data_IF_359748246112
#
_entry.id   IF_359748246112
#
_cell.length_a   1.000
_cell.length_b   1.000
_cell.length_c   1.000
_cell.angle_alpha   90.00
_cell.angle_beta   90.00
_cell.angle_gamma   90.00
#
_symmetry.space_group_name_H-M   'P 1'
#
loop_
_entity.id
_entity.type
_entity.pdbx_description
1 polymer ?
#
# COMPACT_ATOMS: atom_id res chain seq x y z
N UNK A 1 17.74 -9.82 12.45
CA UNK A 1 18.32 -8.15 12.39
C UNK A 1 19.09 -8.00 12.76
N UNK A 2 19.76 -8.49 14.75
CA UNK A 2 21.02 -7.96 15.20
C UNK A 2 22.31 -9.12 14.26
N UNK A 3 21.98 -10.21 14.02
CA UNK A 3 23.36 -10.56 12.87
C UNK A 3 23.36 -9.54 11.60
N UNK A 4 22.47 -9.20 11.15
CA UNK A 4 22.79 -8.84 9.65
C UNK A 4 23.83 -7.10 10.13
N UNK A 5 23.15 -6.57 11.46
CA UNK A 5 23.77 -5.25 11.47
C UNK A 5 25.55 -5.89 11.80
N UNK A 6 25.71 -6.77 12.33
CA UNK A 6 26.44 -7.65 13.25
C UNK A 6 27.49 -7.61 12.13
N UNK A 7 27.18 -8.56 10.86
CA UNK A 7 27.79 -9.15 9.93
C UNK A 7 28.34 -8.02 8.40
N UNK A 8 27.47 -6.69 8.80
CA UNK A 8 27.60 -5.60 7.72
C UNK A 8 28.39 -4.26 8.88
N UNK A 9 28.74 -4.39 9.87
CA UNK A 9 29.65 -3.79 10.24
C UNK A 9 28.51 -2.42 10.56
N UNK A 10 27.24 -2.82 10.39
CA UNK A 10 25.92 -1.29 10.84
C UNK A 10 25.90 -0.72 12.01
N UNK A 11 25.55 0.52 11.87
CA UNK A 11 25.88 1.30 13.26
C UNK A 11 24.28 1.63 13.71
N UNK A 12 23.62 1.59 12.45
CA UNK A 12 22.33 2.28 12.36
C UNK A 12 21.52 1.39 11.56
N UNK A 13 20.14 1.63 11.76
CA UNK A 13 19.59 0.26 10.91
C UNK A 13 18.06 0.98 10.98
N UNK A 14 17.29 2.17 9.98
CA UNK A 14 15.96 2.28 9.98
C UNK A 14 15.48 1.56 9.07
N UNK A 15 14.29 1.09 9.48
CA UNK A 15 13.07 0.53 8.97
C UNK A 15 11.69 1.39 8.75
N UNK A 16 11.11 1.57 7.89
CA UNK A 16 9.83 2.57 7.96
C UNK A 16 9.00 1.34 7.17
N UNK A 17 7.94 0.80 7.94
CA UNK A 17 6.85 -0.14 6.86
C UNK A 17 5.36 0.35 8.04
N UNK A 18 4.10 1.00 6.66
CA UNK A 18 2.80 1.26 7.45
C UNK A 18 2.56 2.18 8.46
N UNK A 19 3.77 3.09 8.01
CA UNK A 19 3.95 4.24 9.50
C UNK A 19 4.59 3.66 10.45
N UNK A 20 5.19 2.83 10.81
CA UNK A 20 5.78 2.51 11.77
C UNK A 20 7.26 2.46 11.32
N UNK A 21 7.81 3.40 12.22
CA UNK A 21 9.31 3.64 12.24
C UNK A 21 10.20 2.91 13.41
N UNK A 22 10.84 2.47 12.88
CA UNK A 22 11.55 1.31 13.33
C UNK A 22 12.81 1.58 13.31
N UNK A 23 14.15 2.54 14.20
CA UNK A 23 14.78 2.39 14.34
C UNK A 23 15.60 2.06 15.61
N UNK A 24 16.87 1.37 15.02
CA UNK A 24 17.61 0.10 15.54
C UNK A 24 19.32 0.78 15.53
N UNK A 25 19.80 1.23 16.06
CA UNK A 25 21.05 1.46 17.05
C UNK A 25 21.76 0.62 18.02
N UNK A 26 23.18 0.13 17.10
CA UNK A 26 23.61 -0.57 17.44
C UNK A 26 24.54 0.37 19.24
N UNK A 27 25.09 -0.25 20.15
CA UNK A 27 25.43 0.45 21.01
C UNK A 27 26.56 0.47 21.13
N UNK A 28 27.60 1.40 20.41
CA UNK A 28 29.21 1.84 20.73
C UNK A 28 29.64 1.45 21.80
N UNK A 29 30.44 0.57 22.18
CA UNK A 29 31.47 -0.06 23.31
C UNK A 29 31.83 1.46 23.89
N UNK A 30 31.17 2.00 25.61
CA UNK A 30 31.79 2.81 25.88
C UNK A 30 30.92 4.15 26.85
N UNK A 31 29.68 3.87 25.99
CA UNK A 31 28.33 4.97 25.85
C UNK A 31 27.26 3.98 26.87
N UNK A 32 26.74 4.55 27.57
CA UNK A 32 25.74 3.70 28.02
C UNK A 32 24.57 3.90 27.48
N UNK A 33 24.30 3.33 27.19
CA UNK A 33 22.54 3.38 26.18
C UNK A 33 22.00 4.26 27.10
N UNK A 34 22.06 5.15 26.65
CA UNK A 34 20.74 6.32 26.93
C UNK A 34 19.45 5.85 26.53
N UNK A 35 18.80 5.28 27.54
CA UNK A 35 17.35 5.11 27.67
C UNK A 35 16.97 6.40 26.76
N UNK A 36 16.63 6.25 25.70
CA UNK A 36 14.98 7.97 24.88
C UNK A 36 14.49 7.32 25.73
N UNK A 37 14.12 7.51 26.77
CA UNK A 37 12.86 7.69 27.44
C UNK A 37 11.69 8.09 26.45
N UNK A 38 11.28 6.87 26.18
CA UNK A 38 10.17 7.47 24.83
C UNK A 38 9.28 8.15 25.84
N UNK A 39 9.27 9.37 26.34
CA UNK A 39 8.41 10.13 26.84
C UNK A 39 7.05 10.16 25.61
N UNK A 40 6.25 9.11 25.86
CA UNK A 40 4.87 8.72 25.36
C UNK A 40 4.85 10.75 25.90
N UNK A 41 4.62 11.14 25.03
CA UNK A 41 3.93 12.69 25.11
C UNK A 41 2.88 12.27 25.42
N UNK A 42 2.25 12.56 26.20
CA UNK A 42 0.68 12.53 27.23
C UNK A 42 0.08 13.56 25.67
N UNK A 43 -0.76 12.80 25.04
CA UNK A 43 -1.58 13.81 24.26
C UNK A 43 -2.10 14.73 24.93
N UNK A 44 -1.11 16.07 24.40
CA UNK A 44 -1.68 17.23 24.88
C UNK A 44 -3.33 17.38 23.99
N UNK A 45 -4.07 17.85 24.50
CA UNK A 45 -5.47 17.66 24.05
C UNK A 45 -5.41 19.26 23.66
N UNK A 46 -4.46 19.48 22.06
CA UNK A 46 -4.66 20.57 21.91
C UNK A 46 -5.70 20.46 20.48
N UNK A 47 -6.55 20.85 21.16
CA UNK A 47 -7.50 20.77 20.94
C UNK A 47 -7.47 22.23 19.75
N UNK A 48 -7.33 22.06 18.09
CA UNK A 48 -6.84 22.39 16.67
C UNK A 48 -5.97 21.55 16.39
N UNK A 49 -6.69 20.00 16.09
CA UNK A 49 -5.94 19.53 14.76
C UNK A 49 -6.08 19.74 13.43
N UNK A 50 -4.82 20.98 13.09
CA UNK A 50 -5.28 21.69 11.68
C UNK A 50 -5.10 20.10 11.39
N UNK A 51 -6.16 19.66 10.50
CA UNK A 51 -6.24 19.25 9.44
C UNK A 51 -5.41 17.59 9.29
N UNK A 52 -5.89 16.32 9.62
CA UNK A 52 -5.71 15.04 8.89
C UNK A 52 -5.15 15.68 7.71
N UNK A 53 -4.12 15.65 7.30
CA UNK A 53 -4.55 15.46 5.76
C UNK A 53 -5.36 14.60 5.19
N UNK A 54 -6.11 15.01 4.96
CA UNK A 54 -7.65 14.15 4.48
C UNK A 54 -6.88 13.08 3.64
N UNK A 55 -6.88 11.92 4.16
CA UNK A 55 -7.14 10.93 3.60
C UNK A 55 -8.19 10.85 2.69
N UNK A 56 -8.03 11.28 1.06
CA UNK A 56 -8.81 11.56 0.50
C UNK A 56 -9.97 12.43 0.61
N UNK A 57 -9.38 13.71 0.52
CA UNK A 57 -10.83 14.31 0.42
C UNK A 57 -11.75 13.55 -0.38
N UNK A 58 -12.61 13.35 0.83
CA UNK A 58 -14.16 12.83 0.26
C UNK A 58 -14.44 13.66 -0.78
N UNK A 59 -13.91 14.30 -1.50
CA UNK A 59 -14.33 14.78 -2.67
C UNK A 59 -15.73 14.70 -2.79
N UNK A 60 -16.60 15.39 -2.74
CA UNK A 60 -17.39 16.36 -3.41
C UNK A 60 -17.63 15.11 -4.83
N UNK A 61 -19.22 14.52 -4.12
CA UNK A 61 -20.08 13.80 -5.05
C UNK A 61 -19.39 12.30 -5.84
N UNK A 62 -19.82 11.64 -4.85
CA UNK A 62 -19.68 9.74 -5.17
C UNK A 62 -18.57 9.08 -3.95
N UNK A 63 -19.56 8.18 -4.20
CA UNK A 63 -18.98 7.11 -3.28
C UNK A 63 -17.81 6.32 -3.94
N UNK A 64 -16.64 6.39 -3.69
CA UNK A 64 -15.78 6.03 -4.84
C UNK A 64 -15.38 4.62 -3.86
N UNK A 65 -15.52 3.31 -4.69
CA UNK A 65 -14.90 2.08 -4.10
C UNK A 65 -13.63 1.82 -4.78
N UNK A 66 -12.82 1.38 -3.68
CA UNK A 66 -11.70 0.78 -3.91
C UNK A 66 -11.07 -0.87 -4.14
N UNK A 67 -10.76 -1.23 -5.09
CA UNK A 67 -10.65 -2.37 -5.29
C UNK A 67 -9.76 -2.90 -4.83
N UNK A 68 -9.59 -4.28 -3.77
CA UNK A 68 -8.01 -4.11 -3.25
C UNK A 68 -7.53 -5.89 -3.82
N UNK A 69 -6.23 -6.00 -3.00
CA UNK A 69 -5.79 -7.37 -3.39
C UNK A 69 -5.90 -8.29 -2.29
N UNK A 70 -6.74 -9.40 -2.93
CA UNK A 70 -7.18 -10.60 -2.26
C UNK A 70 -6.09 -11.53 -1.52
N UNK A 71 -4.61 -11.32 -1.99
CA UNK A 71 -3.51 -12.02 -1.98
C UNK A 71 -2.34 -11.48 -2.11
N UNK A 72 -1.18 -12.13 -1.84
CA UNK A 72 -0.18 -11.53 -1.77
C UNK A 72 0.42 -11.71 -3.49
N UNK A 73 1.05 -11.00 -4.20
CA UNK A 73 1.33 -11.29 -5.59
C UNK A 73 2.05 -10.56 -6.45
N UNK A 74 2.47 -10.52 -7.45
CA UNK A 74 2.78 -9.34 -8.50
C UNK A 74 1.53 -8.85 -9.46
N UNK A 75 1.51 -7.54 -9.57
CA UNK A 75 0.19 -7.68 -10.00
C UNK A 75 0.85 -6.92 -11.84
N UNK A 76 -0.20 -7.51 -12.37
CA UNK A 76 0.18 -7.08 -14.34
C UNK A 76 -1.18 -6.81 -14.88
N UNK A 77 -1.30 -6.01 -15.63
CA UNK A 77 -2.58 -5.18 -15.89
C UNK A 77 -3.12 -5.76 -17.67
N UNK A 78 -2.30 -6.56 -17.97
CA UNK A 78 -2.21 -7.33 -19.01
C UNK A 78 -2.20 -8.81 -19.30
N UNK A 79 -2.56 -9.76 -19.59
CA UNK A 79 -2.29 -11.23 -19.57
C UNK A 79 -0.73 -11.25 -20.20
N UNK A 80 0.11 -10.27 -21.06
CA UNK A 80 1.57 -10.52 -21.52
C UNK A 80 1.69 -9.23 -21.79
N UNK A 81 2.98 -8.83 -21.86
CA UNK A 81 3.78 -7.75 -21.73
C UNK A 81 3.08 -7.16 -22.99
N UNK A 82 2.93 -7.63 -24.36
CA UNK A 82 2.48 -7.11 -26.00
C UNK A 82 0.79 -6.97 -26.07
N UNK A 83 0.09 -7.73 -24.54
CA UNK A 83 -1.48 -7.75 -24.51
C UNK A 83 -1.74 -6.45 -24.31
N UNK A 84 -2.89 -5.95 -24.73
CA UNK A 84 -3.61 -4.76 -24.08
C UNK A 84 -4.00 -4.70 -22.52
N UNK A 85 -4.01 -3.71 -22.05
CA UNK A 85 -4.97 -3.78 -19.91
C UNK A 85 -6.25 -4.46 -20.27
N UNK A 86 -6.49 -4.96 -19.15
CA UNK A 86 -7.87 -5.47 -19.13
C UNK A 86 -8.64 -4.00 -18.91
N UNK A 87 -7.97 -3.41 -18.43
CA UNK A 87 -8.99 -1.81 -18.02
C UNK A 87 -8.47 -0.77 -18.08
N UNK A 88 -8.32 0.57 -18.26
CA UNK A 88 -8.07 1.81 -18.06
C UNK A 88 -8.52 2.69 -17.74
N UNK A 89 -8.11 3.61 -17.16
CA UNK A 89 -8.50 5.10 -16.39
C UNK A 89 -9.44 5.55 -17.32
N UNK A 90 -11.28 5.49 -16.59
CA UNK A 90 -12.22 6.47 -17.26
C UNK A 90 -12.89 5.38 -17.67
N UNK A 91 -12.47 3.85 -18.31
CA UNK A 91 -13.20 3.02 -18.69
C UNK A 91 -14.60 2.55 -17.57
N UNK A 92 -15.50 1.64 -18.28
CA UNK A 92 -16.26 1.32 -17.21
C UNK A 92 -16.08 -0.12 -17.16
N UNK A 93 -16.32 -0.78 -16.03
CA UNK A 93 -16.19 -2.19 -15.59
C UNK A 93 -17.84 -2.98 -15.58
N UNK A 94 -17.85 -3.45 -15.49
CA UNK A 94 -18.89 -4.96 -14.42
C UNK A 94 -18.53 -5.49 -13.62
N UNK A 95 -19.55 -5.61 -12.83
CA UNK A 95 -19.55 -6.81 -12.30
C UNK A 95 -18.97 -7.86 -12.83
N UNK A 96 -18.00 -8.92 -12.14
CA UNK A 96 -17.64 -10.16 -13.36
C UNK A 96 -16.40 -10.15 -13.86
N UNK A 97 -16.52 -9.35 -14.15
CA UNK A 97 -15.41 -8.36 -15.23
C UNK A 97 -13.74 -8.57 -15.21
N UNK A 98 -12.93 -9.11 -15.61
CA UNK A 98 -11.26 -9.29 -15.11
C UNK A 98 -10.69 -7.85 -15.32
N UNK A 99 -9.90 -7.36 -13.67
CA UNK A 99 -9.50 -5.67 -13.94
C UNK A 99 -8.17 -6.13 -14.23
N UNK A 100 -7.51 -7.38 -13.13
CA UNK A 100 -5.88 -7.61 -13.51
C UNK A 100 -5.67 -8.88 -13.23
N UNK A 101 -4.28 -9.27 -13.29
CA UNK A 101 -3.49 -10.36 -13.14
C UNK A 101 -3.05 -10.30 -11.20
N UNK A 102 -3.24 -11.32 -10.68
CA UNK A 102 -1.84 -11.73 -9.63
C UNK A 102 -1.48 -12.68 -10.11
N UNK A 103 -0.35 -12.86 -9.90
CA UNK A 103 1.15 -13.92 -10.21
C UNK A 103 0.92 -14.23 -8.44
N UNK A 104 0.97 -15.39 -8.12
CA UNK A 104 1.37 -15.85 -7.03
C UNK A 104 1.58 -17.11 -6.98
N UNK A 105 2.94 -17.55 -6.76
CA UNK A 105 3.69 -19.05 -6.49
C UNK A 105 3.63 -19.35 -7.89
N UNK A 106 4.00 -18.85 -8.43
CA UNK A 106 3.88 -19.13 -10.17
C UNK A 106 2.70 -19.68 -10.81
N UNK A 107 1.54 -18.88 -10.05
CA UNK A 107 0.02 -19.46 -10.92
C UNK A 107 -0.47 -17.44 -11.19
N UNK A 108 -0.66 -17.87 -12.12
CA UNK A 108 -1.82 -16.38 -12.73
C UNK A 108 -2.94 -16.52 -11.93
N UNK A 109 -3.35 -15.77 -11.12
CA UNK A 109 -5.34 -15.00 -10.54
C UNK A 109 -5.40 -13.99 -11.25
N UNK A 110 -6.56 -14.72 -12.28
CA UNK A 110 -7.43 -13.34 -12.45
C UNK A 110 -8.41 -12.66 -11.69
N UNK A 111 -8.19 -11.48 -11.42
CA UNK A 111 -8.77 -11.05 -10.49
C UNK A 111 -10.21 -10.40 -11.00
N UNK A 112 -11.06 -10.35 -10.79
CA UNK A 112 -12.59 -9.93 -10.83
C UNK A 112 -12.63 -8.62 -10.39
N UNK A 113 -13.57 -8.22 -10.87
CA UNK A 113 -14.21 -6.74 -10.25
C UNK A 113 -15.72 -7.69 -9.37
N UNK A 114 -15.71 -6.92 -8.07
CA UNK A 114 -17.18 -7.17 -7.26
C UNK A 114 -17.93 -5.67 -7.32
N UNK A 115 -17.68 -4.75 -8.30
CA UNK A 115 -18.73 -3.55 -8.51
C UNK A 115 -18.66 -3.10 -9.94
N UNK A 116 -19.90 -2.61 -10.33
CA UNK A 116 -19.93 -1.83 -11.70
C UNK A 116 -19.51 -0.66 -11.15
N UNK A 117 -18.84 0.26 -12.13
CA UNK A 117 -18.40 1.69 -12.39
C UNK A 117 -17.85 1.85 -13.38
N UNK A 118 -17.13 3.32 -12.89
CA UNK A 118 -15.56 3.34 -14.05
C UNK A 118 -14.72 3.59 -12.82
N UNK A 119 -13.48 3.40 -13.91
CA UNK A 119 -12.21 3.53 -12.93
C UNK A 119 -11.65 4.74 -13.16
N UNK A 120 -11.63 5.35 -11.65
CA UNK A 120 -11.26 6.92 -11.82
C UNK A 120 -9.78 6.87 -11.42
N UNK A 121 -8.80 5.91 -10.73
CA UNK A 121 -7.55 5.60 -10.71
C UNK A 121 -7.45 3.89 -11.02
N UNK A 122 -5.68 3.88 -11.28
CA UNK A 122 -5.19 2.47 -10.91
C UNK A 122 -4.38 2.84 -10.66
N UNK A 123 -4.12 2.50 -8.67
CA UNK A 123 -2.98 2.88 -7.78
C UNK A 123 -1.30 1.99 -7.96
N UNK A 124 -1.71 0.59 -8.55
CA UNK A 124 -0.67 -0.01 -8.76
C UNK A 124 -0.06 -0.05 -10.37
N UNK A 125 1.27 -0.35 -10.93
CA UNK A 125 2.17 -0.38 -11.73
C UNK A 125 1.95 -1.95 -12.59
N UNK A 126 2.01 -2.03 -13.69
CA UNK A 126 1.90 -3.72 -13.86
C UNK A 126 3.60 -3.89 -13.77
N UNK A 127 4.03 -5.15 -13.04
CA UNK A 127 5.03 -5.54 -12.95
C UNK A 127 5.48 -5.53 -11.34
N UNK A 128 4.41 -4.84 -10.09
CA UNK A 128 4.64 -4.06 -8.72
C UNK A 128 3.94 -5.47 -8.00
N UNK A 129 5.06 -5.24 -6.87
CA UNK A 129 4.29 -6.28 -5.80
C UNK A 129 3.23 -5.95 -5.46
N UNK A 130 2.23 -6.24 -5.24
CA UNK A 130 1.01 -6.47 -4.13
C UNK A 130 0.92 -6.99 -2.81
N UNK A 131 0.45 -6.83 -1.78
CA UNK A 131 -0.14 -7.45 -0.59
C UNK A 131 -1.05 -7.45 -0.58
N UNK A 132 -1.58 -8.24 0.17
CA UNK A 132 -2.99 -8.36 0.78
C UNK A 132 -3.36 -7.18 1.30
N UNK A 133 -4.78 -6.51 0.76
CA UNK A 133 -5.68 -5.60 1.24
C UNK A 133 -5.08 -4.40 0.40
N UNK A 134 -4.09 -4.63 -0.37
CA UNK A 134 -3.70 -2.92 -0.62
C UNK A 134 -4.12 -2.64 -1.76
N UNK A 135 -4.72 -1.54 -1.84
CA UNK A 135 -5.23 -0.75 -2.71
C UNK A 135 -5.16 -1.28 -4.49
N UNK A 136 -5.96 -1.12 -5.02
CA UNK A 136 -5.50 -1.29 -6.41
C UNK A 136 -6.10 -0.84 -7.15
N UNK A 137 -7.64 -0.47 -7.37
CA UNK A 137 -8.01 0.59 -8.69
C UNK A 137 -8.92 1.42 -7.50
N UNK A 138 -9.04 2.05 -8.06
CA UNK A 138 -10.40 3.42 -7.52
C UNK A 138 -11.59 3.54 -8.57
N UNK A 139 -12.74 2.49 -7.75
CA UNK A 139 -14.00 3.03 -8.92
C UNK A 139 -15.17 3.95 -8.48
N UNK A 140 -15.39 4.70 -9.15
CA UNK A 140 -16.78 5.56 -9.01
C UNK A 140 -17.98 4.75 -9.81
N UNK A 141 -18.75 4.51 -8.78
CA UNK A 141 -20.16 3.56 -8.91
C UNK A 141 -20.83 3.75 -10.11
N UNK A 142 -21.49 3.36 -10.83
CA UNK A 142 -22.54 3.76 -11.94
C UNK A 142 -23.74 4.16 -11.32
N UNK A 143 -24.48 5.20 -11.12
CA UNK A 143 -25.24 5.73 -10.52
C UNK A 143 -26.84 5.27 -11.38
#
# INVERSE_FOLDING_TARGET
MLQLMESRGLVELEMEHQGLRIRLKKATPGHPPQLVEYVAGVPQPSATAPGHPAEGSAAEGGHRIVIKSPMVGTFYRAPAPDAPPFVEVGQDIDVGQVVCILEAMKLMNEIKSEVAGRISEILVESGAPVEFGQPLFVVEPRS
#
